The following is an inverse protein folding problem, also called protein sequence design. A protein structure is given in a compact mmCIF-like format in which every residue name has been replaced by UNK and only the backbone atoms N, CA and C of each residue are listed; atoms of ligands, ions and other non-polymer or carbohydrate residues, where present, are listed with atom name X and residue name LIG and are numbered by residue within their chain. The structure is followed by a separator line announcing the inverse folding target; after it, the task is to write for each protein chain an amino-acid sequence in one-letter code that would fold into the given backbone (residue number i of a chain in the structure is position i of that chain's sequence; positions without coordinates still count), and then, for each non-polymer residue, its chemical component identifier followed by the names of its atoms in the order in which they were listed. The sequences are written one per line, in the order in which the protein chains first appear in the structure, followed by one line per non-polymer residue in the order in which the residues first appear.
data_IF_502941523921
#
_entry.id   IF_502941523921
#
_cell.length_a   1.000
_cell.length_b   1.000
_cell.length_c   1.000
_cell.angle_alpha   90.00
_cell.angle_beta   90.00
_cell.angle_gamma   90.00
#
_symmetry.space_group_name_H-M   'P 1'
#
loop_
_entity.id
_entity.type
_entity.pdbx_description
1 polymer ?
#
# COMPACT_ATOMS: atom_id res chain seq x y z
N UNK A 1 2.81 -17.50 29.70
CA UNK A 1 3.35 -17.40 28.40
C UNK A 1 4.98 -17.27 28.23
N UNK A 2 5.53 -18.57 27.34
CA UNK A 2 6.74 -18.47 27.00
C UNK A 2 7.44 -17.48 26.28
N UNK A 3 9.07 -16.89 26.53
CA UNK A 3 9.33 -15.88 25.35
C UNK A 3 9.37 -16.86 24.05
N UNK A 4 9.48 -18.03 23.64
CA UNK A 4 9.45 -18.64 22.47
C UNK A 4 8.12 -18.73 22.22
N UNK A 5 6.95 -18.89 22.69
CA UNK A 5 5.29 -18.87 22.60
C UNK A 5 5.59 -17.18 21.90
N UNK A 6 5.95 -16.22 22.44
CA UNK A 6 5.80 -14.57 22.24
C UNK A 6 6.43 -14.36 20.83
N UNK A 7 7.62 -15.06 20.35
CA UNK A 7 8.31 -14.89 19.37
C UNK A 7 7.75 -15.55 17.79
N UNK A 8 7.33 -16.54 18.44
CA UNK A 8 6.20 -17.47 17.65
C UNK A 8 5.21 -16.73 16.89
N UNK A 9 4.45 -15.93 17.67
CA UNK A 9 3.20 -15.20 17.80
C UNK A 9 3.49 -14.00 17.05
N UNK A 10 4.92 -13.29 16.96
CA UNK A 10 5.92 -12.22 16.31
C UNK A 10 5.66 -12.56 15.47
N UNK A 11 6.22 -13.46 14.79
CA UNK A 11 6.58 -14.33 13.49
C UNK A 11 5.02 -14.54 12.55
N UNK A 12 4.60 -14.63 13.26
CA UNK A 12 3.03 -14.95 12.27
C UNK A 12 1.90 -13.54 11.88
N UNK A 13 2.15 -12.90 13.26
CA UNK A 13 1.81 -11.52 13.18
C UNK A 13 2.24 -10.97 11.75
N UNK A 14 3.69 -10.78 11.29
CA UNK A 14 4.53 -10.32 10.13
C UNK A 14 4.08 -10.56 9.38
N UNK A 15 3.97 -12.26 9.20
CA UNK A 15 3.50 -12.60 8.16
C UNK A 15 2.10 -12.27 7.65
N UNK A 16 1.21 -12.00 8.19
CA UNK A 16 -0.22 -11.55 8.02
C UNK A 16 -0.03 -10.54 7.73
N UNK A 17 0.63 -9.30 8.57
CA UNK A 17 0.61 -8.04 8.16
C UNK A 17 1.39 -7.65 7.24
N UNK A 18 2.42 -8.78 6.26
CA UNK A 18 3.05 -8.62 4.81
C UNK A 18 1.92 -9.11 4.15
N UNK A 19 1.07 -10.14 3.93
CA UNK A 19 -0.16 -10.58 3.10
C UNK A 19 -0.92 -9.58 2.97
N UNK A 20 -1.32 -8.32 4.12
CA UNK A 20 -2.41 -8.07 4.09
C UNK A 20 -2.04 -6.15 3.14
N UNK A 21 -0.41 -6.32 3.08
CA UNK A 21 0.01 -4.89 2.80
C UNK A 21 0.15 -5.32 0.98
N UNK A 22 0.30 -6.44 0.95
CA UNK A 22 0.46 -7.09 -0.18
C UNK A 22 -1.22 -6.93 -0.95
N UNK A 23 -2.14 -7.61 -0.36
CA UNK A 23 -3.38 -7.77 -0.57
C UNK A 23 -3.99 -6.10 -1.33
N UNK A 24 -3.77 -5.10 0.00
CA UNK A 24 -4.07 -4.01 -0.40
C UNK A 24 -3.53 -3.61 -1.99
N UNK A 25 -2.06 -3.79 -1.77
CA UNK A 25 -1.44 -3.12 -3.09
C UNK A 25 -1.51 -3.62 -4.42
N UNK A 26 -2.46 -5.04 -4.59
CA UNK A 26 -2.42 -5.54 -5.45
C UNK A 26 -4.31 -5.07 -5.89
N UNK A 27 -5.22 -4.97 -5.05
CA UNK A 27 -6.29 -4.24 -4.95
C UNK A 27 -6.01 -2.63 -5.48
N UNK A 28 -5.30 -2.21 -5.19
CA UNK A 28 -5.39 -0.61 -5.56
C UNK A 28 -4.40 -0.64 -7.30
N UNK A 29 -3.48 -1.94 -7.02
CA UNK A 29 -2.68 -1.89 -8.65
C UNK A 29 -3.95 -1.56 -9.81
N UNK A 30 -5.29 -2.94 -9.03
CA UNK A 30 -6.16 -3.33 -10.06
C UNK A 30 -7.05 -1.99 -10.77
N UNK A 31 -7.65 -1.46 -9.40
CA UNK A 31 -8.50 0.05 -9.58
C UNK A 31 -7.50 1.04 -10.46
N UNK A 32 -6.14 1.23 -9.87
CA UNK A 32 -5.62 2.22 -10.94
C UNK A 32 -5.58 1.75 -12.28
N UNK A 33 -5.37 0.41 -13.10
CA UNK A 33 -5.38 -0.18 -14.20
C UNK A 33 -6.91 0.64 -14.87
N UNK A 34 -7.88 0.00 -14.02
CA UNK A 34 -9.41 0.15 -14.66
C UNK A 34 -9.33 1.67 -14.98
N UNK A 35 -9.20 2.69 -14.09
CA UNK A 35 -9.06 3.91 -14.12
C UNK A 35 -8.25 4.89 -15.07
N UNK A 36 -7.36 4.08 -15.65
CA UNK A 36 -6.38 4.54 -16.19
C UNK A 36 -6.55 4.07 -17.70
N UNK A 37 -7.75 3.30 -18.15
CA UNK A 37 -8.31 2.46 -19.26
C UNK A 37 -9.73 3.73 -19.18
N UNK A 38 -10.42 3.87 -18.24
CA UNK A 38 -11.67 4.94 -18.50
C UNK A 38 -10.69 6.53 -18.90
N UNK A 39 -9.70 6.52 -18.51
CA UNK A 39 -9.23 8.13 -18.34
C UNK A 39 -8.49 8.24 -19.66
N UNK A 40 -8.57 6.91 -20.07
CA UNK A 40 -7.47 6.68 -22.00
C UNK A 40 -8.48 7.18 -22.74
N UNK A 41 -9.70 6.44 -22.83
CA UNK A 41 -10.87 6.90 -23.25
C UNK A 41 -11.33 7.80 -23.62
N UNK A 42 -11.83 8.35 -22.39
CA UNK A 42 -12.23 9.64 -22.21
C UNK A 42 -11.31 10.49 -22.52
N UNK A 43 -9.91 10.81 -22.44
CA UNK A 43 -8.96 11.77 -23.66
C UNK A 43 -9.27 11.09 -25.19
N UNK A 44 -9.46 10.13 -26.02
CA UNK A 44 -9.49 9.75 -27.13
C UNK A 44 -10.91 10.36 -27.25
N UNK A 45 -12.03 10.47 -26.79
CA UNK A 45 -13.12 10.80 -26.77
C UNK A 45 -13.02 12.62 -26.84
N UNK A 46 -12.83 13.02 -25.82
CA UNK A 46 -12.60 14.42 -25.34
C UNK A 46 -11.52 15.59 -26.62
N UNK A 47 -10.68 14.47 -27.09
CA UNK A 47 -9.84 14.90 -28.09
C UNK A 47 -10.54 15.28 -29.86
N UNK A 48 -11.59 14.29 -29.90
CA UNK A 48 -12.12 14.86 -31.11
C UNK A 48 -13.24 16.63 -31.11
N UNK A 49 -13.87 16.46 -29.93
CA UNK A 49 -14.40 17.51 -30.21
C UNK A 49 -13.70 18.62 -29.49
N UNK A 50 -12.64 18.37 -28.51
CA UNK A 50 -12.24 19.37 -27.58
C UNK A 50 -10.26 20.01 -28.76
N UNK A 51 -10.48 20.53 -30.21
CA UNK A 51 -9.68 20.72 -30.96
C UNK A 51 -8.92 22.24 -30.50
N UNK A 52 -8.92 22.67 -29.98
CA UNK A 52 -8.45 24.30 -29.21
C UNK A 52 -7.61 23.89 -28.19
N UNK A 53 -6.02 24.48 -28.58
CA UNK A 53 -5.14 24.33 -27.14
C UNK A 53 -5.59 24.70 -26.05
N UNK A 54 -6.43 25.52 -25.54
CA UNK A 54 -6.55 25.76 -24.62
C UNK A 54 -7.63 25.37 -23.67
N UNK A 55 -8.45 24.40 -24.39
CA UNK A 55 -9.38 23.49 -24.02
C UNK A 55 -8.67 22.42 -23.80
N UNK A 56 -7.81 21.64 -24.39
CA UNK A 56 -6.83 20.76 -24.53
C UNK A 56 -5.98 20.41 -22.94
N UNK A 57 -5.36 21.85 -23.11
CA UNK A 57 -4.45 22.15 -21.80
C UNK A 57 -5.40 22.02 -20.64
N UNK A 58 -6.64 22.91 -20.45
CA UNK A 58 -7.48 22.89 -19.61
C UNK A 58 -8.15 21.41 -18.95
N UNK A 59 -8.69 20.55 -19.71
CA UNK A 59 -8.66 19.15 -19.35
C UNK A 59 -7.46 18.11 -19.61
N UNK A 60 -6.27 18.66 -19.39
CA UNK A 60 -4.89 17.74 -19.57
C UNK A 60 -5.00 17.02 -20.58
N UNK A 61 -5.40 17.40 -21.82
CA UNK A 61 -5.51 16.16 -22.55
C UNK A 61 -4.49 15.31 -22.89
N UNK A 62 -3.11 15.95 -23.13
CA UNK A 62 -2.18 15.68 -23.62
C UNK A 62 -0.87 15.48 -22.82
N UNK A 63 -1.28 15.61 -21.52
CA UNK A 63 -0.45 15.57 -20.42
C UNK A 63 -0.26 13.86 -19.89
N UNK A 64 0.88 13.67 -19.81
CA UNK A 64 1.18 12.39 -19.59
C UNK A 64 0.39 12.26 -18.01
N UNK A 65 0.04 10.79 -17.87
CA UNK A 65 -0.55 10.59 -16.37
C UNK A 65 0.30 10.07 -15.79
N UNK A 66 0.26 10.93 -14.02
CA UNK A 66 1.18 10.65 -13.16
C UNK A 66 1.96 9.27 -12.62
N UNK A 67 2.88 8.81 -12.56
CA UNK A 67 3.39 7.35 -12.02
C UNK A 67 3.15 7.21 -10.87
N UNK A 68 3.05 8.48 -9.91
CA UNK A 68 2.50 8.31 -8.29
C UNK A 68 0.80 8.40 -8.48
N UNK A 69 0.33 7.06 -7.91
CA UNK A 69 -1.12 7.40 -7.47
C UNK A 69 -1.74 8.58 -7.01
N UNK A 70 -0.98 8.97 -5.79
CA UNK A 70 -2.10 10.53 -5.15
C UNK A 70 -2.01 11.35 -6.49
N UNK A 71 -0.62 11.86 -6.96
CA UNK A 71 -0.88 12.71 -8.20
C UNK A 71 -1.46 12.11 -9.14
N UNK A 72 -1.56 11.21 -9.64
CA UNK A 72 -3.08 10.57 -10.75
C UNK A 72 -4.39 10.84 -9.95
N UNK A 73 -4.59 10.44 -8.97
CA UNK A 73 -5.78 11.12 -8.30
C UNK A 73 -6.78 12.44 -8.48
N UNK A 74 -5.32 13.21 -8.19
CA UNK A 74 -5.53 14.70 -8.08
C UNK A 74 -6.09 15.06 -9.31
N UNK A 75 -4.82 14.76 -10.58
CA UNK A 75 -5.23 15.54 -11.52
C UNK A 75 -6.98 14.65 -11.99
N UNK A 76 -6.84 13.51 -11.73
CA UNK A 76 -7.74 13.10 -12.17
C UNK A 76 -9.48 14.18 -12.00
N UNK A 77 -9.46 14.32 -10.36
CA UNK A 77 -10.14 15.55 -10.24
C UNK A 77 -10.54 16.36 -10.88
N UNK A 78 -9.63 17.32 -10.50
CA UNK A 78 -8.68 18.34 -11.67
C UNK A 78 -9.67 18.39 -13.08
N UNK A 79 -9.19 17.03 -14.10
CA UNK A 79 -9.87 16.75 -15.16
C UNK A 79 -11.64 16.46 -15.49
N UNK A 80 -11.95 15.77 -14.17
CA UNK A 80 -13.56 15.69 -13.78
C UNK A 80 -14.01 16.79 -13.77
N UNK A 81 -13.36 17.96 -12.74
CA UNK A 81 -13.85 19.22 -12.27
C UNK A 81 -14.41 19.97 -13.59
N UNK A 82 -13.43 20.34 -14.50
CA UNK A 82 -13.02 20.77 -15.86
C UNK A 82 -13.72 20.39 -16.42
N UNK A 83 -14.34 19.15 -16.92
CA UNK A 83 -15.47 18.87 -18.19
C UNK A 83 -16.32 18.67 -17.73
N UNK A 84 -16.71 19.24 -16.43
CA UNK A 84 -18.10 19.96 -15.92
C UNK A 84 -18.34 21.28 -15.87
N UNK A 85 -17.30 22.25 -16.54
CA UNK A 85 -17.23 23.67 -16.52
C UNK A 85 -17.86 23.81 -18.04
N UNK A 86 -18.24 24.77 -18.50
CA UNK A 86 -18.57 25.46 -19.47
C UNK A 86 -17.20 25.87 -20.26
N UNK A 87 -17.15 25.82 -21.32
CA UNK A 87 -18.13 25.14 -22.80
C UNK A 87 -17.82 23.61 -22.84
N UNK A 88 -16.96 23.19 -21.98
CA UNK A 88 -16.28 21.99 -22.39
C UNK A 88 -17.00 21.11 -21.77
N UNK A 89 -18.39 21.02 -20.65
CA UNK A 89 -19.57 20.79 -20.80
C UNK A 89 -20.74 19.79 -21.60
N UNK A 90 -20.88 20.75 -22.31
CA UNK A 90 -21.50 20.95 -23.42
C UNK A 90 -20.98 20.10 -24.86
N UNK A 91 -19.56 20.61 -25.05
CA UNK A 91 -18.93 19.78 -26.27
C UNK A 91 -18.35 18.29 -26.01
N UNK A 92 -18.67 17.74 -24.47
CA UNK A 92 -18.00 16.89 -24.26
C UNK A 92 -19.47 15.64 -24.02
N UNK A 93 -20.62 15.84 -23.61
CA UNK A 93 -21.76 15.40 -24.08
C UNK A 93 -22.10 15.37 -25.46
N UNK A 94 -21.80 15.50 -26.62
CA UNK A 94 -21.77 15.26 -27.81
C UNK A 94 -20.86 14.07 -27.99
N UNK A 95 -20.30 13.65 -27.61
CA UNK A 95 -19.16 12.42 -27.80
C UNK A 95 -19.71 11.38 -26.64
N UNK A 96 -21.02 11.81 -25.50
CA UNK A 96 -21.33 10.51 -24.48
C UNK A 96 -20.73 10.74 -23.65
N UNK A 97 -20.17 12.32 -23.15
CA UNK A 97 -18.84 11.99 -22.03
C UNK A 97 -20.28 13.19 -21.21
N UNK A 98 -21.48 12.88 -21.11
CA UNK A 98 -22.25 13.23 -20.14
C UNK A 98 -21.89 13.14 -18.43
N UNK A 99 -22.94 14.05 -17.76
CA UNK A 99 -22.55 13.91 -16.09
C UNK A 99 -22.69 12.72 -15.73
N UNK A 100 -23.52 11.72 -16.04
CA UNK A 100 -23.30 9.92 -15.48
C UNK A 100 -22.52 9.29 -15.53
N UNK A 101 -21.19 9.68 -17.14
CA UNK A 101 -19.97 8.94 -17.07
C UNK A 101 -18.97 9.93 -16.36
N UNK A 102 -18.94 11.32 -15.99
CA UNK A 102 -18.25 11.97 -15.19
C UNK A 102 -18.24 11.37 -13.79
N UNK A 103 -19.20 11.67 -12.96
CA UNK A 103 -20.01 10.86 -11.65
C UNK A 103 -19.03 9.27 -11.64
N UNK A 104 -19.07 8.64 -12.72
CA UNK A 104 -18.64 7.30 -12.84
C UNK A 104 -17.00 6.83 -12.28
N UNK A 105 -16.13 8.29 -13.53
CA UNK A 105 -15.31 8.54 -13.23
C UNK A 105 -14.82 8.60 -11.94
N UNK A 106 -15.98 9.84 -10.96
CA UNK A 106 -15.66 10.27 -9.54
C UNK A 106 -15.74 9.46 -8.65
N UNK A 107 -17.01 8.74 -8.98
CA UNK A 107 -16.71 7.43 -7.98
C UNK A 107 -15.51 6.13 -8.02
N UNK A 108 -15.35 6.18 -9.05
CA UNK A 108 -13.57 5.23 -9.39
C UNK A 108 -12.52 6.14 -8.85
N UNK A 109 -12.47 7.18 -9.04
CA UNK A 109 -11.26 7.86 -8.20
C UNK A 109 -11.40 8.29 -6.89
N UNK A 110 -12.60 7.88 -5.83
CA UNK A 110 -12.85 7.87 -4.68
C UNK A 110 -12.49 6.13 -4.38
N UNK A 111 -12.93 5.44 -5.20
CA UNK A 111 -12.27 4.03 -4.48
C UNK A 111 -11.04 3.96 -4.53
N UNK A 112 -10.39 4.31 -5.66
CA UNK A 112 -8.63 4.20 -5.55
C UNK A 112 -8.32 5.18 -4.74
N UNK A 113 -8.68 6.36 -3.80
CA UNK A 113 -8.18 7.22 -2.61
C UNK A 113 -7.97 6.59 -1.51
N UNK A 114 -9.36 5.43 -1.87
CA UNK A 114 -9.69 4.37 -0.37
C UNK A 114 -8.68 3.21 -0.59
N UNK A 115 -8.61 2.95 -1.14
CA UNK A 115 -7.74 1.94 -1.37
C UNK A 115 -5.58 2.02 -1.21
N UNK A 116 -6.08 3.44 -1.98
CA UNK A 116 -4.48 3.67 -1.82
C UNK A 116 -4.23 4.20 -0.34
N UNK A 117 -4.81 4.87 0.50
CA UNK A 117 -4.81 5.03 1.92
C UNK A 117 -4.84 3.36 2.80
N UNK A 118 -5.82 2.75 2.64
CA UNK A 118 -5.97 1.05 2.97
C UNK A 118 -4.20 0.53 2.95
N UNK A 119 -3.84 0.46 1.64
CA UNK A 119 -2.26 0.13 1.18
C UNK A 119 -1.58 0.87 2.06
N UNK A 120 -1.26 2.45 2.48
CA UNK A 120 -0.84 3.06 3.37
C UNK A 120 -0.80 2.58 4.99
N UNK A 121 -1.76 2.44 5.31
CA UNK A 121 -2.29 2.16 6.65
C UNK A 121 -1.22 0.44 6.92
N UNK A 122 -1.32 0.00 5.63
CA UNK A 122 -1.16 -2.11 6.09
C UNK A 122 0.37 -1.77 5.83
N UNK A 123 1.01 -0.95 4.91
CA UNK A 123 1.95 -0.28 4.72
C UNK A 123 2.88 -0.01 6.03
N UNK A 124 1.99 0.73 6.91
CA UNK A 124 2.94 1.07 8.22
C UNK A 124 2.64 -0.09 8.97
N UNK A 125 1.66 -0.49 9.35
CA UNK A 125 1.86 -2.00 10.09
C UNK A 125 2.46 -3.61 10.16
N UNK A 126 2.49 -3.62 8.61
CA UNK A 126 3.88 -4.23 8.40
C UNK A 126 5.73 -3.66 8.79
N UNK A 127 5.51 -2.57 8.67
CA UNK A 127 6.78 -1.86 9.10
C UNK A 127 6.70 -2.48 10.78
N UNK A 128 6.05 -2.39 11.38
CA UNK A 128 5.57 -2.18 12.67
C UNK A 128 5.61 -3.30 13.30
N UNK A 129 5.03 -4.44 12.19
CA UNK A 129 5.53 -6.13 12.67
C UNK A 129 6.80 -6.41 12.65
N UNK A 130 7.28 -5.96 11.51
CA UNK A 130 8.76 -6.60 11.60
C UNK A 130 9.46 -5.75 12.76
N UNK A 131 9.36 -4.71 13.12
CA UNK A 131 10.27 -4.09 14.51
C UNK A 131 9.43 -4.63 15.69
N UNK A 132 8.56 -5.05 16.06
CA UNK A 132 8.09 -5.69 16.98
C UNK A 132 8.30 -6.83 16.99
N UNK A 133 8.64 -7.75 15.58
CA UNK A 133 9.23 -9.23 15.72
C UNK A 133 10.96 -8.59 15.98
N UNK A 134 11.67 -7.83 15.87
CA UNK A 134 12.79 -8.24 15.88
C UNK A 134 13.30 -7.57 17.00
N UNK A 135 12.29 -6.61 18.01
CA UNK A 135 12.51 -6.50 19.47
C UNK A 135 12.25 -7.80 20.13
N UNK A 136 11.11 -8.36 19.98
CA UNK A 136 10.92 -9.96 20.21
C UNK A 136 12.00 -10.51 20.41
N UNK A 137 12.81 -10.86 19.09
CA UNK A 137 14.11 -11.97 19.31
C UNK A 137 14.96 -11.51 19.94
N UNK A 138 15.47 -10.42 19.69
CA UNK A 138 16.41 -9.23 20.53
C UNK A 138 16.25 -10.13 22.34
N UNK A 139 14.99 -9.49 22.69
CA UNK A 139 14.71 -9.90 24.30
C UNK A 139 15.16 -11.48 24.35
N UNK A 140 14.35 -12.33 23.62
CA UNK A 140 14.70 -13.97 23.14
C UNK A 140 16.44 -13.98 23.43
N UNK A 141 17.22 -13.78 22.63
CA UNK A 141 18.30 -13.64 22.97
C UNK A 141 19.12 -13.39 24.13
N UNK A 142 18.82 -12.36 24.62
CA UNK A 142 19.20 -11.84 25.82
C UNK A 142 18.73 -12.54 27.40
N UNK A 143 17.88 -13.42 27.33
CA UNK A 143 17.16 -14.05 27.83
C UNK A 143 18.10 -15.53 28.27
N UNK A 144 18.25 -15.79 26.53
CA UNK A 144 19.23 -17.28 26.50
C UNK A 144 20.26 -16.94 26.84
N UNK A 145 21.37 -15.78 26.94
CA UNK A 145 22.52 -15.68 26.70
C UNK A 145 22.57 -16.11 28.50
N UNK A 146 21.52 -14.39 29.58
CA UNK A 146 21.68 -15.23 30.70
C UNK A 146 21.78 -16.34 30.86
N UNK A 147 20.54 -17.38 30.86
CA UNK A 147 20.51 -18.86 30.98
C UNK A 147 21.93 -19.53 30.77
N UNK A 148 22.30 -18.91 29.49
CA UNK A 148 23.35 -20.09 29.03
C UNK A 148 24.83 -19.79 30.06
N UNK A 149 24.76 -18.42 30.60
CA UNK A 149 25.68 -17.76 31.59
C UNK A 149 25.37 -18.55 33.00
N UNK A 150 24.48 -18.97 33.35
CA UNK A 150 23.94 -19.39 34.66
C UNK A 150 24.07 -20.63 34.83
N UNK A 151 23.75 -21.68 33.28
CA UNK A 151 23.88 -23.21 33.26
C UNK A 151 25.19 -23.23 33.19
N UNK A 152 26.14 -22.13 32.82
CA UNK A 152 28.11 -22.58 32.23
C UNK A 152 28.34 -22.21 34.11
N UNK A 153 27.80 -21.62 34.79
CA UNK A 153 28.18 -21.65 36.05
C UNK A 153 27.91 -22.35 36.98
N UNK A 154 26.75 -22.91 37.03
CA UNK A 154 26.46 -23.94 37.87
C UNK A 154 26.88 -25.50 36.91
N UNK A 155 27.82 -26.05 36.22
CA UNK A 155 28.35 -26.99 35.56
C UNK A 155 29.74 -26.99 36.08
N UNK A 156 29.86 -25.54 35.77
CA UNK A 156 31.48 -25.29 36.63
C UNK A 156 31.46 -26.01 37.95
N UNK A 157 30.73 -25.74 38.96
CA UNK A 157 30.60 -25.60 40.42
C UNK A 157 30.15 -27.12 40.64
N UNK A 158 29.36 -27.71 39.99
CA UNK A 158 29.09 -29.05 39.64
C UNK A 158 29.15 -30.13 38.47
N UNK A 159 30.79 -30.85 38.19
CA UNK A 159 31.61 -31.23 37.31
C UNK A 159 30.72 -32.58 37.57
N UNK A 160 30.10 -33.00 38.33
CA UNK A 160 29.84 -34.61 38.50
C UNK A 160 28.07 -34.46 37.55
N UNK A 161 28.05 -33.28 37.20
CA UNK A 161 26.53 -33.11 36.41
C UNK A 161 27.02 -33.33 35.19
N UNK A 162 26.86 -34.45 33.96
CA UNK A 162 26.57 -34.47 32.57
C UNK A 162 26.29 -32.81 31.88
N UNK A 163 27.03 -32.64 31.01
CA UNK A 163 26.80 -31.59 30.32
C UNK A 163 25.79 -31.83 29.53
N UNK A 164 24.49 -30.64 29.54
CA UNK A 164 23.71 -30.81 28.26
C UNK A 164 23.98 -30.27 26.72
N UNK A 165 23.33 -30.98 25.98
CA UNK A 165 23.76 -30.49 24.29
C UNK A 165 23.68 -29.31 24.37
N UNK A 166 25.11 -28.97 24.00
CA UNK A 166 25.25 -27.23 23.32
C UNK A 166 25.71 -26.55 24.35
N UNK A 167 26.18 -27.19 25.51
CA UNK A 167 27.60 -26.27 26.33
C UNK A 167 28.79 -27.32 26.63
N UNK A 168 29.15 -27.21 25.21
CA UNK A 168 30.74 -26.99 25.05
C UNK A 168 31.64 -26.11 25.83
N UNK A 169 33.14 -26.62 26.20
CA UNK A 169 33.97 -25.80 26.65
C UNK A 169 34.52 -24.76 25.37
#
# INVERSE_FOLDING_TARGET
KTQIETCHNLVSGRRQKMADKMAATDQMRRQRRELNTLNSTYRQLARTVIIDPAGRRALALDIRFPAKTRLYIDLTREIVKASRQEPYATLLATVEIDEAYLNDIEARVNVLEMLYEARQRASHAAVQATSSRDEGFRTLHQFARVLTVRMNALLRTHPEIPRPMGFEE
#
